data_IF_166933169543
#
_entry.id   IF_166933169543
#
_cell.length_a   1.000
_cell.length_b   1.000
_cell.length_c   1.000
_cell.angle_alpha   90.00
_cell.angle_beta   90.00
_cell.angle_gamma   90.00
#
_symmetry.space_group_name_H-M   'P 1'
#
loop_
_entity.id
_entity.type
_entity.pdbx_description
1 polymer ?
#
# COMPACT_ATOMS: atom_id res chain seq x y z
N UNK A 1 4.28 -42.34 50.33
CA UNK A 1 3.84 -41.76 49.22
C UNK A 1 2.76 -42.12 48.81
N UNK A 2 1.56 -41.17 48.73
CA UNK A 2 0.42 -41.27 48.61
C UNK A 2 -0.02 -40.83 46.79
N UNK A 3 -0.46 -41.94 46.14
CA UNK A 3 -0.61 -41.42 44.63
C UNK A 3 -2.17 -40.26 45.25
N UNK A 4 -1.20 -39.01 44.74
CA UNK A 4 -2.26 -38.27 44.50
C UNK A 4 -3.47 -38.58 43.76
N UNK A 5 -4.74 -38.49 43.31
CA UNK A 5 -5.45 -38.48 42.38
C UNK A 5 -5.50 -37.07 41.81
N UNK A 6 -5.49 -37.17 40.22
CA UNK A 6 -5.31 -35.87 39.61
C UNK A 6 -7.09 -35.23 39.87
N UNK A 7 -7.26 -33.88 41.12
CA UNK A 7 -7.92 -33.47 41.56
C UNK A 7 -8.35 -31.70 40.01
N UNK A 8 -9.31 -32.10 39.72
CA UNK A 8 -9.64 -31.35 38.33
C UNK A 8 -9.49 -29.66 39.37
N UNK A 9 -8.81 -28.36 38.60
CA UNK A 9 -8.50 -27.13 39.70
C UNK A 9 -10.25 -26.62 39.82
N UNK A 10 -10.79 -26.00 40.79
CA UNK A 10 -11.68 -25.41 40.67
C UNK A 10 -11.70 -24.26 39.94
N UNK A 11 -12.38 -24.50 38.47
CA UNK A 11 -12.41 -23.53 37.40
C UNK A 11 -13.40 -21.75 38.13
N UNK A 12 -14.43 -22.14 39.33
CA UNK A 12 -15.03 -20.98 39.56
C UNK A 12 -14.05 -20.11 40.82
N UNK A 13 -13.09 -21.41 41.21
CA UNK A 13 -12.48 -19.99 42.21
C UNK A 13 -11.28 -19.72 41.40
N UNK A 14 -10.56 -20.20 40.29
CA UNK A 14 -10.12 -19.12 39.20
C UNK A 14 -10.77 -18.08 38.38
N UNK A 15 -12.04 -18.25 38.24
CA UNK A 15 -12.78 -17.30 37.79
C UNK A 15 -13.33 -16.06 38.82
N UNK A 16 -13.22 -16.82 40.19
CA UNK A 16 -13.94 -15.17 41.21
C UNK A 16 -12.23 -14.47 41.87
N UNK A 17 -11.76 -15.15 41.72
CA UNK A 17 -10.03 -14.70 41.79
C UNK A 17 -9.42 -14.06 40.73
N UNK A 18 -10.26 -13.66 39.30
CA UNK A 18 -10.35 -12.70 38.49
C UNK A 18 -9.18 -13.23 37.47
N UNK A 19 -8.93 -14.57 37.37
CA UNK A 19 -7.62 -14.95 36.72
C UNK A 19 -8.38 -15.79 35.74
N UNK A 20 -8.15 -16.01 34.29
CA UNK A 20 -8.89 -16.87 33.38
C UNK A 20 -7.66 -18.21 33.41
N UNK A 21 -8.69 -18.98 33.64
CA UNK A 21 -8.07 -20.08 33.47
C UNK A 21 -7.30 -21.09 32.78
N UNK A 22 -7.30 -20.64 31.56
CA UNK A 22 -6.48 -20.91 30.13
C UNK A 22 -4.97 -20.53 30.54
N UNK A 23 -4.92 -19.37 30.72
CA UNK A 23 -3.61 -18.51 30.44
C UNK A 23 -2.83 -17.74 31.26
N UNK A 24 -3.51 -18.12 32.66
CA UNK A 24 -3.18 -18.00 34.06
C UNK A 24 -3.25 -16.40 34.60
N UNK A 25 -3.71 -15.24 33.84
CA UNK A 25 -3.54 -13.73 33.40
C UNK A 25 -4.68 -13.55 33.85
N UNK A 26 -4.82 -12.38 34.47
CA UNK A 26 -5.69 -11.58 35.40
C UNK A 26 -7.25 -11.47 34.14
N UNK A 27 -8.29 -11.87 34.75
CA UNK A 27 -9.45 -11.82 33.66
C UNK A 27 -9.93 -9.94 33.00
N UNK A 28 -9.54 -9.40 34.35
CA UNK A 28 -9.45 -7.81 34.12
C UNK A 28 -8.02 -7.24 32.63
N UNK A 29 -7.23 -7.88 32.88
CA UNK A 29 -6.17 -7.55 31.66
C UNK A 29 -7.00 -7.78 30.49
N UNK A 30 -7.71 -6.94 29.56
CA UNK A 30 -9.10 -7.74 29.02
C UNK A 30 -7.53 -7.42 28.00
N UNK A 31 -7.79 -8.31 26.84
CA UNK A 31 -6.74 -8.20 25.71
C UNK A 31 -7.07 -6.70 24.85
N UNK A 32 -6.37 -5.62 25.40
CA UNK A 32 -6.56 -4.72 24.53
C UNK A 32 -5.62 -4.84 23.12
N UNK A 33 -5.69 -5.23 22.31
CA UNK A 33 -5.32 -5.17 20.89
C UNK A 33 -5.68 -3.75 20.58
N UNK A 34 -4.14 -3.65 20.35
CA UNK A 34 -3.46 -2.18 20.06
C UNK A 34 -4.02 -1.97 18.70
N UNK A 35 -5.20 -1.26 18.31
CA UNK A 35 -5.63 -1.08 17.04
C UNK A 35 -5.85 -0.01 15.79
N UNK A 36 -4.48 0.91 16.90
CA UNK A 36 -4.03 2.21 16.14
C UNK A 36 -3.46 2.15 15.33
N UNK A 37 -1.78 0.80 15.15
CA UNK A 37 -0.92 0.23 14.11
C UNK A 37 -2.17 -0.13 12.85
N UNK A 38 -2.92 -0.92 13.21
CA UNK A 38 -3.94 -1.56 12.44
C UNK A 38 -4.80 -1.10 11.48
N UNK A 39 -5.40 0.64 11.99
CA UNK A 39 -6.09 1.07 11.48
C UNK A 39 -6.01 2.10 10.88
N UNK A 40 -4.08 2.42 11.14
CA UNK A 40 -3.65 3.64 10.35
C UNK A 40 -3.17 2.85 9.08
N UNK A 41 -2.71 1.40 9.25
CA UNK A 41 -2.17 0.74 8.40
C UNK A 41 -3.51 0.65 7.23
N UNK A 42 -4.34 0.32 7.77
CA UNK A 42 -5.87 -0.08 6.88
C UNK A 42 -6.05 0.97 5.84
N UNK A 43 -5.88 2.74 6.32
CA UNK A 43 -5.67 4.10 5.79
C UNK A 43 -4.96 4.14 4.67
N UNK A 44 -3.58 3.90 4.90
CA UNK A 44 -2.20 3.75 3.95
C UNK A 44 -2.22 2.84 3.09
N UNK A 45 -3.14 1.38 3.00
CA UNK A 45 -3.25 0.96 2.12
C UNK A 45 -3.67 1.13 1.06
N UNK A 46 -5.54 2.16 1.74
CA UNK A 46 -6.63 2.74 0.69
C UNK A 46 -5.64 3.73 0.30
N UNK A 47 -4.86 4.35 0.46
CA UNK A 47 -3.94 5.56 -0.30
C UNK A 47 -2.93 5.02 -1.10
N UNK A 48 -2.18 3.93 -0.85
CA UNK A 48 -1.54 2.84 -1.96
C UNK A 48 -2.50 2.44 -3.22
N UNK A 49 -3.33 1.97 -2.71
CA UNK A 49 -4.45 1.42 -4.17
C UNK A 49 -4.60 2.99 -4.78
N UNK A 50 -5.27 3.90 -3.93
CA UNK A 50 -5.52 5.09 -4.86
C UNK A 50 -4.29 5.42 -5.42
N UNK A 51 -3.00 5.97 -5.43
CA UNK A 51 -1.89 6.00 -6.00
C UNK A 51 -1.57 5.20 -7.09
N UNK A 52 -1.52 4.02 -6.70
CA UNK A 52 -1.51 2.57 -8.21
C UNK A 52 -2.25 2.92 -9.03
N UNK A 53 -3.54 2.83 -8.64
CA UNK A 53 -5.01 2.58 -9.44
C UNK A 53 -4.82 3.90 -10.52
N UNK A 54 -4.46 5.11 -10.37
CA UNK A 54 -4.98 6.30 -10.86
C UNK A 54 -3.65 6.99 -11.64
N UNK A 55 -2.07 6.23 -11.56
CA UNK A 55 -1.43 6.84 -12.45
C UNK A 55 -1.34 6.26 -14.15
N UNK A 56 -1.89 5.48 -14.21
CA UNK A 56 -2.19 5.31 -15.71
C UNK A 56 -3.72 5.83 -16.28
N UNK A 57 -3.85 6.23 -17.43
CA UNK A 57 -4.91 6.39 -17.99
C UNK A 57 -5.41 5.53 -19.24
N UNK A 58 -6.53 4.47 -19.45
CA UNK A 58 -6.54 3.72 -20.78
C UNK A 58 -7.25 4.34 -21.60
N UNK A 59 -7.36 4.37 -22.42
CA UNK A 59 -8.62 4.97 -23.68
C UNK A 59 -8.88 3.58 -24.53
N UNK A 60 -10.25 3.73 -25.20
CA UNK A 60 -10.83 2.97 -25.96
C UNK A 60 -10.22 1.40 -25.22
N UNK A 61 -10.52 1.27 -24.46
CA UNK A 61 -10.83 -0.22 -23.75
C UNK A 61 -12.29 -0.92 -24.07
N UNK A 62 -11.79 -2.22 -24.93
CA UNK A 62 -12.62 -3.56 -25.31
C UNK A 62 -13.44 -4.05 -24.34
N UNK A 63 -12.73 -4.22 -23.47
CA UNK A 63 -13.94 -5.25 -21.96
C UNK A 63 -14.53 -4.36 -21.60
N UNK A 64 -15.82 -4.35 -21.10
CA UNK A 64 -16.53 -3.35 -20.29
C UNK A 64 -15.97 -2.98 -18.48
N UNK A 65 -14.81 -2.95 -18.74
CA UNK A 65 -14.46 -2.22 -17.47
C UNK A 65 -13.99 -0.81 -17.81
N UNK A 66 -13.29 0.09 -16.75
CA UNK A 66 -12.73 1.21 -16.22
C UNK A 66 -11.12 1.01 -16.02
N UNK A 67 -10.38 2.08 -16.81
CA UNK A 67 -9.15 2.00 -16.51
C UNK A 67 -8.77 1.96 -14.96
N UNK A 68 -9.57 2.15 -14.00
CA UNK A 68 -9.26 1.92 -12.10
C UNK A 68 -9.63 0.41 -12.33
N UNK A 69 -10.91 -0.45 -12.76
CA UNK A 69 -10.46 -1.27 -12.90
C UNK A 69 -9.41 -2.09 -13.16
N UNK A 70 -9.07 -2.03 -14.28
CA UNK A 70 -7.89 -3.02 -14.98
C UNK A 70 -6.90 -2.66 -13.89
N UNK A 71 -6.61 -1.26 -13.74
CA UNK A 71 -4.89 -0.85 -12.97
C UNK A 71 -5.15 -1.55 -11.55
N UNK A 72 -6.71 -1.52 -11.00
CA UNK A 72 -6.75 -2.36 -9.76
C UNK A 72 -6.42 -3.82 -10.02
N UNK A 73 -6.86 -4.63 -11.09
CA UNK A 73 -6.46 -5.81 -11.33
C UNK A 73 -4.71 -6.46 -11.68
N UNK A 74 -4.06 -4.73 -11.87
CA UNK A 74 -3.01 -5.13 -12.09
C UNK A 74 -2.57 -5.23 -10.73
N UNK A 75 -2.48 -4.12 -9.75
CA UNK A 75 -2.55 -3.37 -8.52
C UNK A 75 -2.15 -5.41 -7.31
N UNK A 76 -3.41 -5.90 -7.80
CA UNK A 76 -3.30 -7.38 -6.91
C UNK A 76 -2.75 -8.68 -7.42
N UNK A 77 -2.29 -8.45 -9.08
CA UNK A 77 -2.11 -9.83 -9.16
C UNK A 77 -0.77 -9.45 -9.98
N UNK A 78 -0.52 -8.30 -10.35
CA UNK A 78 0.96 -7.59 -11.13
C UNK A 78 0.85 -8.67 -12.53
N UNK A 79 0.08 -8.88 -12.94
CA UNK A 79 -0.03 -9.80 -14.64
C UNK A 79 -1.17 -10.33 -14.80
N UNK A 80 -1.82 -10.03 -16.16
CA UNK A 80 -2.84 -10.59 -16.80
C UNK A 80 -3.01 -10.55 -17.93
N UNK A 81 -3.27 -11.68 -18.47
CA UNK A 81 -3.88 -11.86 -20.10
C UNK A 81 -4.47 -11.31 -20.57
N UNK A 82 -4.81 -10.75 -21.77
CA UNK A 82 -5.77 -9.90 -22.31
C UNK A 82 -5.98 -11.02 -23.87
N UNK A 83 -7.25 -11.30 -24.24
CA UNK A 83 -7.77 -12.48 -24.69
C UNK A 83 -9.15 -11.87 -25.22
N UNK A 84 -9.34 -12.52 -26.39
CA UNK A 84 -11.06 -12.44 -27.06
C UNK A 84 -11.61 -14.14 -26.98
N UNK A 85 -12.65 -14.08 -26.37
CA UNK A 85 -13.62 -14.98 -26.42
C UNK A 85 -14.95 -15.04 -27.25
N UNK A 86 -14.25 -16.36 -28.05
CA UNK A 86 -15.63 -16.60 -29.05
C UNK A 86 -16.35 -16.91 -28.75
N UNK A 87 -16.95 -17.41 -27.28
CA UNK A 87 -18.09 -18.15 -26.97
C UNK A 87 -19.02 -17.60 -26.69
N UNK A 88 -18.81 -16.19 -26.16
CA UNK A 88 -19.27 -14.53 -24.99
C UNK A 88 -19.07 -13.59 -26.19
N UNK A 89 -18.30 -13.88 -27.30
CA UNK A 89 -18.22 -12.90 -27.96
C UNK A 89 -17.36 -11.49 -27.46
N UNK A 90 -16.79 -11.57 -26.24
CA UNK A 90 -16.17 -10.37 -25.44
C UNK A 90 -14.67 -10.42 -25.08
N UNK A 91 -14.23 -9.43 -25.30
CA UNK A 91 -12.78 -9.44 -24.62
C UNK A 91 -12.68 -9.53 -22.89
N UNK A 92 -11.86 -10.12 -22.75
CA UNK A 92 -11.31 -10.41 -21.39
C UNK A 92 -10.20 -10.06 -20.34
N UNK A 93 -9.34 -9.97 -19.68
CA UNK A 93 -8.49 -8.97 -18.83
C UNK A 93 -8.56 -10.76 -17.70
N UNK A 94 -7.99 -11.38 -17.65
CA UNK A 94 -7.86 -12.07 -16.58
C UNK A 94 -6.04 -12.37 -16.11
N UNK A 95 -5.92 -12.80 -14.30
CA UNK A 95 -5.34 -13.20 -14.03
C UNK A 95 -4.80 -14.97 -15.13
N UNK A 96 -3.52 -15.49 -14.83
CA UNK A 96 -3.28 -16.26 -15.91
C UNK A 96 -2.56 -17.69 -14.91
N UNK A 97 -1.98 -18.57 -15.50
CA UNK A 97 -1.21 -19.50 -15.12
C UNK A 97 -0.58 -20.28 -16.26
N UNK A 98 0.64 -20.67 -16.14
CA UNK A 98 1.33 -21.49 -17.29
C UNK A 98 0.85 -22.53 -17.38
N UNK A 99 0.79 -22.96 -18.70
CA UNK A 99 0.44 -24.42 -19.43
C UNK A 99 0.88 -24.00 -20.45
N UNK A 100 2.17 -25.38 -20.66
CA UNK A 100 3.07 -25.34 -22.06
C UNK A 100 4.85 -25.49 -21.62
N UNK A 101 4.84 -24.90 -22.35
CA UNK A 101 6.53 -24.92 -22.88
C UNK A 101 7.21 -23.14 -22.79
N UNK A 102 8.60 -23.25 -22.19
CA UNK A 102 9.31 -22.06 -22.55
C UNK A 102 10.00 -22.29 -23.86
N UNK A 103 10.02 -21.27 -24.02
CA UNK A 103 10.86 -20.96 -25.13
C UNK A 103 12.14 -20.51 -24.66
N UNK A 104 13.31 -19.99 -26.32
CA UNK A 104 14.24 -19.98 -25.72
C UNK A 104 14.84 -18.58 -24.62
N UNK A 105 13.90 -17.63 -24.59
CA UNK A 105 14.51 -16.81 -23.92
C UNK A 105 13.38 -16.79 -22.47
N UNK A 106 13.45 -17.58 -22.28
CA UNK A 106 12.63 -18.12 -20.55
C UNK A 106 11.03 -17.32 -20.86
N UNK A 107 10.35 -17.49 -21.87
CA UNK A 107 8.98 -16.81 -22.52
C UNK A 107 7.89 -17.65 -22.70
N UNK A 108 6.70 -17.70 -22.40
CA UNK A 108 5.64 -18.84 -22.06
C UNK A 108 5.11 -18.71 -23.38
N UNK A 109 5.47 -19.10 -24.02
CA UNK A 109 4.59 -19.93 -25.52
C UNK A 109 3.31 -19.97 -25.28
N UNK A 110 2.69 -20.43 -24.27
CA UNK A 110 1.56 -20.85 -23.97
C UNK A 110 0.62 -20.59 -22.43
N UNK A 111 -0.70 -20.25 -22.19
CA UNK A 111 -0.72 -19.96 -20.84
C UNK A 111 -2.32 -20.11 -21.02
N UNK A 112 -3.33 -20.49 -19.53
CA UNK A 112 -4.47 -20.53 -19.51
C UNK A 112 -5.20 -19.41 -18.70
N UNK A 113 -5.95 -18.80 -19.05
CA UNK A 113 -6.52 -17.82 -18.19
C UNK A 113 -7.17 -18.67 -16.70
N UNK A 114 -6.92 -17.55 -15.62
CA UNK A 114 -7.54 -18.54 -14.10
C UNK A 114 -8.73 -17.25 -13.75
N UNK A 115 -10.03 -17.52 -13.22
CA UNK A 115 -10.87 -16.27 -12.74
C UNK A 115 -10.29 -15.80 -11.45
N UNK A 116 -10.62 -14.00 -11.34
CA UNK A 116 -10.34 -13.75 -10.19
C UNK A 116 -10.98 -13.85 -9.15
N UNK A 117 -11.93 -14.68 -8.67
CA UNK A 117 -12.65 -15.34 -7.87
C UNK A 117 -12.41 -15.93 -7.19
N UNK A 118 -11.88 -15.42 -6.00
CA UNK A 118 -11.57 -16.86 -4.58
C UNK A 118 -12.63 -16.49 -3.61
N UNK A 119 -13.84 -16.36 -4.38
CA UNK A 119 -14.93 -16.18 -3.06
C UNK A 119 -15.68 -16.96 -3.42
N UNK A 120 -16.24 -17.80 -1.91
CA UNK A 120 -17.15 -18.78 -1.29
C UNK A 120 -18.46 -19.08 -2.25
N UNK A 121 -18.87 -19.05 -3.32
CA UNK A 121 -20.14 -19.32 -4.31
C UNK A 121 -19.59 -20.60 -5.02
N UNK A 122 -19.14 -22.18 -3.95
CA UNK A 122 -18.72 -23.34 -4.37
C UNK A 122 -19.58 -23.44 -6.10
N UNK A 123 -20.49 -22.94 -6.85
CA UNK A 123 -20.77 -23.57 -8.31
C UNK A 123 -20.83 -22.72 -8.94
N UNK A 124 -21.00 -21.59 -9.14
CA UNK A 124 -20.60 -20.91 -10.47
C UNK A 124 -18.79 -20.12 -10.71
N UNK A 125 -18.24 -20.41 -9.78
CA UNK A 125 -16.80 -20.21 -9.93
C UNK A 125 -16.22 -21.38 -10.07
N UNK A 126 -16.32 -22.89 -9.62
CA UNK A 126 -15.95 -24.17 -9.89
C UNK A 126 -16.40 -23.97 -11.80
N UNK A 127 -18.03 -23.78 -12.22
CA UNK A 127 -17.75 -23.97 -13.61
C UNK A 127 -17.30 -23.03 -14.42
N UNK A 128 -16.83 -21.76 -14.48
CA UNK A 128 -16.22 -20.45 -14.79
C UNK A 128 -14.38 -21.55 -14.51
N UNK A 129 -13.56 -21.92 -13.32
CA UNK A 129 -12.52 -22.31 -13.76
C UNK A 129 -12.49 -23.62 -14.65
N UNK A 130 -13.37 -24.54 -14.62
CA UNK A 130 -13.55 -25.80 -15.89
C UNK A 130 -13.38 -25.47 -17.02
N UNK A 131 -14.24 -24.13 -17.17
CA UNK A 131 -14.30 -23.80 -18.44
C UNK A 131 -12.87 -23.45 -19.01
N UNK A 132 -12.10 -22.21 -18.15
CA UNK A 132 -11.14 -21.99 -18.31
C UNK A 132 -9.89 -22.55 -18.23
N UNK A 133 -9.89 -23.51 -17.87
CA UNK A 133 -8.63 -24.44 -17.42
C UNK A 133 -8.68 -25.39 -18.53
N UNK A 134 -9.46 -24.86 -19.52
CA UNK A 134 -9.54 -26.40 -20.74
C UNK A 134 -8.79 -24.86 -22.11
N UNK A 135 -9.05 -23.60 -21.52
CA UNK A 135 -9.07 -22.73 -22.45
C UNK A 135 -7.20 -22.31 -22.66
N UNK A 136 -6.09 -22.82 -23.91
CA UNK A 136 -5.55 -22.52 -24.10
C UNK A 136 -4.74 -21.44 -25.09
N UNK A 137 -4.25 -21.06 -24.54
CA UNK A 137 -3.92 -19.58 -25.09
C UNK A 137 -2.32 -18.87 -25.51
N UNK A 138 -2.41 -18.92 -26.68
CA UNK A 138 -1.13 -18.75 -27.11
C UNK A 138 -0.23 -17.25 -26.68
N UNK A 139 0.65 -17.28 -26.65
CA UNK A 139 1.12 -15.82 -26.06
C UNK A 139 1.92 -15.37 -27.41
N UNK A 140 1.79 -13.72 -27.36
CA UNK A 140 1.74 -13.29 -28.59
C UNK A 140 2.79 -11.96 -27.73
N UNK A 141 4.36 -11.86 -28.46
CA UNK A 141 5.38 -11.12 -27.86
C UNK A 141 5.62 -9.71 -28.89
N UNK A 142 4.95 -9.72 -30.15
CA UNK A 142 5.26 -8.85 -31.22
C UNK A 142 4.74 -8.50 -31.93
N UNK A 143 4.36 -7.34 -32.42
CA UNK A 143 3.45 -6.61 -33.45
C UNK A 143 3.58 -7.37 -34.79
N UNK A 144 2.19 -8.04 -35.17
CA UNK A 144 2.00 -8.92 -36.26
C UNK A 144 1.91 -8.05 -37.47
N UNK A 145 3.05 -8.22 -38.40
CA UNK A 145 2.93 -7.65 -39.85
C UNK A 145 1.95 -8.25 -41.10
N UNK A 146 1.93 -9.37 -40.47
CA UNK A 146 1.53 -10.33 -41.76
C UNK A 146 -0.11 -10.69 -41.53
N UNK A 147 -0.36 -11.16 -42.02
CA UNK A 147 -2.31 -11.55 -42.40
C UNK A 147 -2.47 -12.67 -41.00
N UNK A 148 -3.25 -11.81 -40.27
CA UNK A 148 -3.61 -12.14 -38.87
C UNK A 148 -4.70 -13.52 -39.37
N UNK A 149 -4.27 -14.35 -38.48
CA UNK A 149 -5.24 -15.98 -39.17
C UNK A 149 -6.41 -15.99 -38.32
N UNK A 150 -7.45 -16.31 -38.35
CA UNK A 150 -8.44 -16.51 -37.80
C UNK A 150 -8.19 -17.44 -36.38
N UNK A 151 -7.24 -18.29 -36.65
CA UNK A 151 -6.84 -18.68 -34.95
C UNK A 151 -6.41 -18.55 -34.43
N UNK A 152 -5.33 -17.02 -34.67
CA UNK A 152 -4.64 -16.12 -34.19
C UNK A 152 -6.01 -14.89 -33.75
N UNK A 153 -6.69 -15.02 -33.68
CA UNK A 153 -8.06 -13.77 -33.53
C UNK A 153 -8.68 -14.70 -32.06
N UNK A 154 -8.76 -15.79 -32.08
CA UNK A 154 -9.53 -16.69 -31.41
C UNK A 154 -8.71 -17.76 -30.20
N UNK A 155 -7.61 -17.59 -30.69
CA UNK A 155 -6.60 -18.83 -29.69
C UNK A 155 -5.43 -17.96 -29.22
N UNK A 156 -5.02 -16.69 -29.28
CA UNK A 156 -4.16 -16.01 -28.85
C UNK A 156 -4.56 -15.25 -27.76
N UNK A 157 -3.43 -14.52 -26.69
CA UNK A 157 -3.62 -14.00 -25.75
C UNK A 157 -2.15 -12.84 -26.05
N UNK A 158 -2.51 -11.77 -25.25
CA UNK A 158 -1.23 -11.03 -25.06
C UNK A 158 -1.19 -10.70 -23.72
N UNK A 159 0.13 -10.81 -23.03
CA UNK A 159 0.33 -10.23 -21.72
C UNK A 159 0.90 -9.32 -21.30
N UNK A 160 0.16 -8.72 -20.32
CA UNK A 160 0.38 -7.72 -19.76
C UNK A 160 0.77 -7.29 -17.95
N UNK A 161 1.72 -6.68 -17.73
CA UNK A 161 2.61 -6.78 -16.66
C UNK A 161 2.77 -5.09 -16.15
N UNK A 162 2.63 -4.92 -14.68
CA UNK A 162 2.71 -3.72 -13.89
C UNK A 162 4.02 -3.89 -13.80
N UNK A 163 5.04 -4.25 -14.19
CA UNK A 163 6.52 -3.53 -14.38
C UNK A 163 7.58 -4.82 -14.72
N UNK A 164 8.32 -4.20 -15.30
CA UNK A 164 9.77 -5.54 -16.05
C UNK A 164 9.68 -6.68 -15.28
N UNK A 165 9.50 -8.10 -15.49
CA UNK A 165 9.38 -9.11 -15.33
C UNK A 165 11.29 -9.40 -14.71
N UNK A 166 10.64 -9.87 -13.62
CA UNK A 166 11.86 -10.25 -12.87
C UNK A 166 12.39 -11.65 -13.32
N UNK A 167 13.57 -12.30 -12.56
CA UNK A 167 13.77 -13.57 -13.01
C UNK A 167 12.65 -14.99 -12.88
N UNK A 168 12.64 -15.79 -14.27
CA UNK A 168 11.47 -16.66 -14.61
C UNK A 168 9.76 -15.97 -15.12
N UNK A 169 9.99 -14.49 -15.39
CA UNK A 169 9.10 -14.09 -15.81
C UNK A 169 7.99 -13.83 -14.45
N UNK A 170 8.72 -13.92 -13.30
CA UNK A 170 7.42 -13.53 -12.16
C UNK A 170 7.04 -12.35 -11.71
N UNK A 171 6.09 -11.98 -11.75
CA UNK A 171 5.54 -10.36 -10.89
C UNK A 171 4.86 -10.52 -9.47
N UNK A 172 5.88 -10.10 -8.58
CA UNK A 172 5.20 -9.43 -7.58
C UNK A 172 4.43 -8.68 -7.57
N UNK A 173 2.80 -8.73 -6.70
CA UNK A 173 1.50 -8.22 -6.82
C UNK A 173 2.47 -6.55 -5.77
N UNK A 174 2.40 -5.55 -6.39
CA UNK A 174 2.64 -4.24 -5.88
C UNK A 174 1.94 -4.38 -4.19
N UNK A 175 0.82 -4.45 -4.10
CA UNK A 175 0.24 -4.63 -2.65
C UNK A 175 1.60 -5.15 -2.00
N UNK A 176 2.12 -6.44 -2.23
CA UNK A 176 2.89 -6.95 -1.86
C UNK A 176 4.48 -6.84 -1.58
N UNK A 177 4.27 -5.42 -2.24
CA UNK A 177 6.06 -4.98 -2.45
C UNK A 177 5.85 -3.95 -1.13
N UNK A 178 4.72 -3.16 -0.92
CA UNK A 178 4.93 -1.88 0.03
C UNK A 178 4.36 -2.41 0.80
N UNK A 179 3.27 -3.17 1.15
CA UNK A 179 2.89 -3.73 2.33
C UNK A 179 3.74 -3.90 3.53
N UNK A 180 5.34 -3.90 3.38
CA UNK A 180 6.38 -3.59 4.39
C UNK A 180 6.58 -2.45 5.02
N UNK A 181 6.38 -1.20 3.62
CA UNK A 181 6.59 -0.34 4.22
C UNK A 181 5.34 0.35 4.85
N UNK A 182 4.24 0.22 4.56
CA UNK A 182 3.41 0.37 5.19
C UNK A 182 2.85 0.30 6.38
N UNK A 183 3.83 -0.57 6.82
CA UNK A 183 3.88 -1.42 7.84
C UNK A 183 4.75 -0.78 9.31
N UNK A 184 6.08 0.03 8.36
CA UNK A 184 6.78 0.75 8.90
C UNK A 184 6.03 2.23 9.60
N UNK A 185 5.44 2.72 8.62
CA UNK A 185 4.60 3.85 8.45
C UNK A 185 3.93 4.12 9.25
N UNK A 186 3.43 2.64 9.58
CA UNK A 186 2.10 2.96 10.37
C UNK A 186 2.64 2.81 11.97
N UNK A 187 3.79 2.39 11.88
CA UNK A 187 4.73 2.74 13.35
C UNK A 187 5.03 3.55 13.95
N UNK A 188 5.32 4.75 12.61
CA UNK A 188 5.92 6.12 13.09
C UNK A 188 4.94 7.04 13.66
N UNK A 189 3.96 6.97 13.68
CA UNK A 189 2.69 7.52 14.43
C UNK A 189 2.56 7.36 15.69
N UNK A 190 2.29 6.15 16.23
CA UNK A 190 2.32 5.74 17.63
C UNK A 190 3.31 5.94 18.51
N UNK A 191 4.77 6.49 17.66
CA UNK A 191 6.23 6.38 18.35
C UNK A 191 6.26 7.68 18.60
N UNK A 192 5.99 8.54 17.23
CA UNK A 192 5.89 10.04 17.36
C UNK A 192 5.09 10.85 18.75
N UNK A 193 4.14 10.02 18.44
CA UNK A 193 2.91 10.01 19.60
C UNK A 193 3.43 9.64 21.38
N UNK A 194 4.06 8.81 21.12
CA UNK A 194 4.95 8.33 22.51
C UNK A 194 6.07 9.24 22.88
N UNK A 195 7.32 9.53 21.73
CA UNK A 195 7.87 11.20 22.28
C UNK A 195 7.20 11.82 22.34
N UNK A 196 6.30 12.52 21.72
CA UNK A 196 5.34 13.25 21.87
C UNK A 196 5.47 13.47 23.53
N UNK A 197 4.49 12.26 24.38
CA UNK A 197 4.48 12.06 25.68
C UNK A 197 5.48 11.85 26.30
N UNK A 198 6.54 11.13 26.04
CA UNK A 198 7.65 11.34 27.11
C UNK A 198 8.44 12.49 26.90
N UNK A 199 8.73 12.85 25.81
CA UNK A 199 9.28 14.52 26.03
C UNK A 199 8.49 15.66 26.85
N UNK A 200 7.11 15.33 27.04
CA UNK A 200 7.10 15.91 28.04
C UNK A 200 7.43 16.02 29.77
N UNK A 201 9.18 15.71 29.93
CA UNK A 201 10.11 15.90 30.40
C UNK A 201 10.10 14.50 31.66
N UNK A 202 12.04 14.42 32.33
CA UNK A 202 12.46 13.28 32.84
C UNK A 202 12.32 13.93 34.46
N UNK A 203 11.40 12.88 35.61
CA UNK A 203 10.38 13.43 36.50
C UNK A 203 10.76 12.63 38.04
N UNK A 204 12.07 13.17 38.76
CA UNK A 204 12.22 12.49 39.46
C UNK A 204 11.68 12.72 41.13
N UNK A 205 11.40 11.71 41.19
CA UNK A 205 10.57 11.36 42.65
C UNK A 205 11.02 11.55 44.03
N UNK A 206 10.72 11.40 44.94
CA UNK A 206 11.59 11.41 46.21
C UNK A 206 10.41 11.11 46.82
N UNK A 207 10.42 9.63 47.62
CA UNK A 207 9.48 8.75 48.11
C UNK A 207 9.83 8.89 49.85
N UNK A 208 9.25 9.18 50.83
CA UNK A 208 8.68 8.89 52.24
C UNK A 208 9.35 7.68 53.04
N UNK A 209 8.87 6.24 52.48
CA UNK A 209 9.10 5.11 53.24
C UNK A 209 9.16 3.62 52.02
N UNK A 210 9.41 3.00 52.98
CA UNK A 210 9.51 1.72 51.69
C UNK A 210 8.47 0.74 50.93
N UNK A 211 6.81 1.18 51.64
CA UNK A 211 6.46 1.01 51.36
C UNK A 211 5.63 1.64 50.15
N UNK A 212 5.58 2.98 50.18
CA UNK A 212 5.33 4.30 48.94
C UNK A 212 6.20 3.86 48.04
N UNK A 213 7.52 3.60 48.31
CA UNK A 213 8.49 3.54 47.05
C UNK A 213 7.71 2.22 46.00
N UNK A 214 7.15 1.17 46.51
CA UNK A 214 6.20 -0.03 46.01
C UNK A 214 4.84 0.99 45.04
N UNK A 215 4.19 1.62 45.60
CA UNK A 215 3.13 2.53 45.11
C UNK A 215 3.56 3.10 43.71
N UNK A 216 4.64 4.09 43.71
CA UNK A 216 5.33 5.10 42.47
C UNK A 216 6.17 3.79 41.67
N UNK A 217 6.47 2.73 42.40
CA UNK A 217 6.65 1.95 41.25
C UNK A 217 5.76 0.87 40.14
N UNK A 218 4.38 0.75 40.68
CA UNK A 218 3.52 0.44 40.48
C UNK A 218 2.59 1.35 38.94
N UNK A 219 2.41 2.52 39.80
CA UNK A 219 2.33 3.63 38.73
C UNK A 219 2.94 3.95 37.93
N UNK A 220 4.05 4.14 37.72
CA UNK A 220 5.41 4.06 36.64
C UNK A 220 5.27 2.78 36.04
N UNK A 221 4.87 1.46 36.14
CA UNK A 221 4.72 0.37 35.07
C UNK A 221 3.63 0.57 34.43
N UNK A 222 2.12 1.32 35.14
CA UNK A 222 0.84 1.38 34.16
C UNK A 222 1.04 2.54 33.71
N UNK A 223 1.94 3.26 33.57
CA UNK A 223 2.48 4.33 32.70
C UNK A 223 3.36 4.07 30.95
N UNK A 224 3.85 3.37 31.42
CA UNK A 224 4.47 2.78 30.39
C UNK A 224 3.20 1.04 29.45
N UNK A 225 2.88 0.58 29.96
CA UNK A 225 1.68 -0.08 29.51
C UNK A 225 0.55 0.47 29.20
N UNK A 226 0.39 1.66 29.51
CA UNK A 226 -0.70 2.50 28.87
C UNK A 226 -0.14 2.66 27.71
N UNK A 227 1.42 3.54 27.23
CA UNK A 227 1.85 4.28 26.77
C UNK A 227 2.19 2.72 25.24
N UNK A 228 2.82 1.76 25.74
CA UNK A 228 2.73 0.74 24.49
C UNK A 228 0.93 0.48 24.28
N UNK A 229 0.14 0.79 24.93
CA UNK A 229 -1.51 0.81 23.72
C UNK A 229 -1.77 1.81 22.87
N UNK A 230 -0.21 2.94 23.44
CA UNK A 230 -0.53 4.31 22.63
C UNK A 230 -1.42 4.97 23.45
N UNK A 231 -1.93 4.34 24.78
CA UNK A 231 -2.54 5.07 26.03
C UNK A 231 -1.43 6.07 27.06
N UNK A 232 -1.86 7.60 26.71
CA UNK A 232 -0.35 7.87 27.85
C UNK A 232 -1.04 8.28 28.90
N UNK A 233 -1.73 7.58 29.71
CA UNK A 233 -1.88 8.28 31.31
C UNK A 233 -2.69 6.85 31.76
N UNK A 234 -2.55 7.41 33.35
CA UNK A 234 -2.50 6.48 34.37
C UNK A 234 -2.94 6.78 35.69
N UNK A 235 -4.12 6.17 36.61
CA UNK A 235 -4.25 6.61 37.69
C UNK A 235 -2.96 6.08 38.66
N UNK A 236 -2.48 7.07 39.60
CA UNK A 236 -1.72 6.52 40.77
C UNK A 236 -2.27 7.11 42.08
N UNK A 237 -2.41 6.35 43.19
CA UNK A 237 -2.94 6.65 44.01
C UNK A 237 -2.25 6.47 45.42
N UNK A 238 -1.75 7.72 45.63
CA UNK A 238 -0.64 7.64 47.05
C UNK A 238 -1.23 9.16 47.59
N UNK A 239 -0.49 9.13 49.11
CA UNK A 239 -0.89 9.75 50.40
C UNK A 239 -0.14 10.88 50.44
N UNK A 240 0.95 11.26 49.19
CA UNK A 240 2.04 11.93 49.38
C UNK A 240 2.10 12.94 48.12
N UNK A 241 2.28 14.20 48.03
CA UNK A 241 2.52 15.00 46.55
C UNK A 241 4.32 14.46 46.20
N UNK A 242 4.18 14.73 44.65
CA UNK A 242 5.39 14.00 44.30
C UNK A 242 6.05 15.44 43.54
N UNK A 243 7.36 15.20 43.67
CA UNK A 243 7.76 16.86 43.34
C UNK A 243 8.93 15.82 42.23
N UNK A 244 9.07 16.34 40.76
CA UNK A 244 10.34 15.90 40.15
C UNK A 244 11.67 16.81 39.88
N UNK A 245 12.71 15.92 39.91
CA UNK A 245 14.08 16.28 40.16
C UNK A 245 14.44 16.56 38.80
N UNK A 246 14.11 16.09 37.30
CA UNK A 246 14.78 16.55 36.66
C UNK A 246 14.24 17.17 35.17
N UNK A 247 15.01 18.10 34.13
CA UNK A 247 14.80 18.54 32.95
C UNK A 247 15.10 18.17 31.91
N UNK A 248 14.31 17.24 31.24
CA UNK A 248 15.02 16.18 29.81
C UNK A 248 14.49 17.17 28.23
N UNK A 249 15.46 17.00 27.78
CA UNK A 249 15.49 17.32 26.22
C UNK A 249 14.48 16.44 25.27
N UNK A 250 13.60 17.13 24.65
CA UNK A 250 12.74 16.26 24.28
C UNK A 250 13.21 15.85 22.85
N UNK A 251 13.08 14.48 21.81
CA UNK A 251 13.50 14.03 20.76
C UNK A 251 12.73 14.90 20.02
N UNK A 252 13.10 15.44 18.90
CA UNK A 252 12.24 16.86 18.08
C UNK A 252 11.31 15.93 17.30
N UNK A 253 10.11 15.78 17.84
CA UNK A 253 8.93 15.39 17.60
C UNK A 253 8.58 15.34 15.27
N UNK A 254 9.42 16.48 15.39
CA UNK A 254 9.88 16.66 13.83
C UNK A 254 10.42 15.71 13.29
N UNK A 255 11.58 14.84 13.64
CA UNK A 255 12.15 14.21 13.45
C UNK A 255 11.21 12.71 13.21
N UNK A 256 10.61 12.15 13.91
CA UNK A 256 9.57 11.74 12.74
C UNK A 256 8.83 11.62 12.08
N UNK A 257 8.21 12.93 12.16
CA UNK A 257 7.69 13.44 10.61
C UNK A 257 8.21 13.68 9.66
N UNK A 258 9.67 14.21 9.46
CA UNK A 258 10.72 13.54 8.51
C UNK A 258 10.78 12.44 8.19
N UNK A 259 11.22 11.34 9.68
CA UNK A 259 11.17 9.61 9.31
C UNK A 259 9.98 9.24 8.18
N UNK A 260 8.95 9.60 8.63
CA UNK A 260 7.61 9.41 7.86
C UNK A 260 7.23 10.06 6.47
N UNK A 261 7.49 11.54 6.42
CA UNK A 261 8.15 11.89 4.91
C UNK A 261 8.61 11.23 3.85
N UNK A 262 9.97 10.41 4.63
CA UNK A 262 11.14 10.45 3.67
C UNK A 262 10.37 8.59 3.37
N UNK A 263 9.85 7.85 4.48
CA UNK A 263 9.04 6.60 3.90
C UNK A 263 7.90 6.79 2.95
N UNK A 264 7.22 7.81 3.14
CA UNK A 264 6.26 7.81 1.82
C UNK A 264 6.57 8.54 0.70
N UNK A 265 7.59 9.18 0.60
CA UNK A 265 8.26 9.49 -0.15
C UNK A 265 9.23 8.24 -1.05
N UNK A 266 9.72 7.33 -0.47
CA UNK A 266 10.36 5.84 -0.51
C UNK A 266 9.10 5.06 -1.09
N UNK A 267 7.87 5.29 -1.07
CA UNK A 267 6.80 4.01 -1.38
C UNK A 267 6.62 5.07 -2.74
N UNK A 268 6.18 6.52 -2.65
CA UNK A 268 5.57 6.95 -3.91
C UNK A 268 7.26 6.55 -5.21
N UNK A 269 8.27 7.14 -4.99
CA UNK A 269 9.33 6.34 -5.87
C UNK A 269 9.15 5.18 -6.14
N UNK A 270 8.58 3.65 -5.58
CA UNK A 270 8.36 2.65 -5.89
C UNK A 270 7.62 2.74 -7.10
N UNK A 271 6.35 3.98 -7.50
CA UNK A 271 5.64 3.68 -8.30
C UNK A 271 5.67 4.85 -9.46
N UNK A 272 6.90 5.71 -9.30
CA UNK A 272 7.39 6.54 -10.19
C UNK A 272 6.69 7.61 -9.97
N UNK A 273 6.24 7.82 -8.47
CA UNK A 273 5.32 9.21 -9.01
C UNK A 273 6.46 10.34 -7.79
N UNK A 274 6.47 11.36 -8.17
CA UNK A 274 7.77 12.29 -7.49
C UNK A 274 6.82 12.99 -6.53
N UNK A 275 7.54 13.17 -5.67
CA UNK A 275 7.50 13.59 -4.34
C UNK A 275 8.64 14.71 -3.26
N UNK A 276 9.11 15.48 -4.58
CA UNK A 276 10.21 16.41 -3.41
C UNK A 276 11.30 15.85 -3.21
N UNK A 277 11.71 14.60 -3.26
CA UNK A 277 13.06 14.11 -3.13
C UNK A 277 12.90 13.19 -1.62
N UNK A 278 14.02 12.33 -1.49
CA UNK A 278 13.75 11.38 -0.17
C UNK A 278 13.79 11.86 1.64
N UNK A 279 14.60 13.51 1.22
CA UNK A 279 15.03 14.12 2.55
C UNK A 279 14.75 15.39 2.57
N UNK A 280 13.59 16.08 2.67
CA UNK A 280 13.67 17.58 2.84
C UNK A 280 14.74 18.06 3.69
N UNK A 281 15.52 18.06 3.79
CA UNK A 281 16.36 19.19 4.65
C UNK A 281 16.06 20.41 4.71
N UNK A 282 15.60 20.87 6.04
CA UNK A 282 15.28 22.10 6.23
C UNK A 282 16.65 22.89 6.05
N UNK A 283 16.44 23.96 5.19
CA UNK A 283 17.55 25.12 4.22
C UNK A 283 18.17 24.41 3.55
N UNK A 284 18.14 25.27 1.96
CA UNK A 284 18.28 25.12 0.64
C UNK A 284 18.65 23.90 0.24
N UNK A 285 17.71 23.04 -0.62
CA UNK A 285 17.58 22.19 -2.02
C UNK A 285 18.34 23.08 -2.66
N UNK A 286 19.39 22.75 -3.02
CA UNK A 286 19.77 23.14 -4.75
C UNK A 286 19.31 22.39 -5.70
N UNK A 287 18.33 23.30 -6.27
CA UNK A 287 17.33 22.92 -7.56
C UNK A 287 18.15 21.72 -8.36
N UNK A 288 19.34 21.58 -8.77
CA UNK A 288 20.35 20.67 -8.66
C UNK A 288 19.88 19.26 -8.64
N UNK A 289 19.78 19.06 -6.91
CA UNK A 289 19.79 18.06 -6.40
C UNK A 289 18.61 17.27 -6.32
N UNK A 290 17.22 18.25 -6.23
CA UNK A 290 15.98 17.57 -6.33
C UNK A 290 15.86 17.39 -8.21
N UNK A 291 15.91 17.96 -9.03
CA UNK A 291 16.75 17.20 -10.76
C UNK A 291 16.81 15.84 -10.73
N UNK A 292 18.17 15.86 -9.71
CA UNK A 292 18.82 14.45 -9.70
C UNK A 292 18.34 13.46 -9.15
N UNK A 293 16.98 13.50 -7.75
CA UNK A 293 16.34 12.55 -7.63
C UNK A 293 15.10 12.36 -8.34
N UNK A 294 14.60 13.33 -9.37
CA UNK A 294 13.47 13.20 -10.43
C UNK A 294 14.06 11.80 -11.07
N UNK A 295 14.72 11.58 -11.91
CA UNK A 295 15.59 11.04 -12.65
C UNK A 295 15.45 9.44 -12.60
N UNK A 296 15.81 9.30 -11.46
CA UNK A 296 15.35 7.71 -11.12
C UNK A 296 13.34 7.70 -11.01
N UNK A 297 13.32 8.51 -10.41
CA UNK A 297 11.57 8.31 -10.41
C UNK A 297 11.04 8.25 -11.41
N UNK A 298 11.35 8.70 -12.81
CA UNK A 298 11.03 9.10 -13.90
C UNK A 298 11.17 7.83 -14.68
N UNK A 299 12.54 7.04 -14.81
CA UNK A 299 12.11 5.36 -15.64
C UNK A 299 11.94 4.59 -14.86
N UNK A 300 11.20 4.38 -13.55
CA UNK A 300 10.18 3.47 -12.99
C UNK A 300 8.86 4.07 -13.40
N UNK A 301 8.15 5.20 -13.80
CA UNK A 301 6.85 5.57 -14.16
C UNK A 301 7.17 4.93 -15.72
N UNK A 302 8.36 5.22 -16.67
CA UNK A 302 8.54 5.26 -17.97
C UNK A 302 8.23 3.74 -18.10
N UNK A 303 9.24 2.96 -17.90
CA UNK A 303 8.84 1.60 -18.04
C UNK A 303 7.56 0.91 -17.88
N UNK A 304 6.72 1.34 -16.48
CA UNK A 304 5.43 0.70 -16.50
C UNK A 304 4.68 1.34 -17.85
N UNK A 305 4.77 2.73 -17.92
CA UNK A 305 4.62 3.00 -19.41
C UNK A 305 4.72 3.07 -20.89
N UNK A 306 5.84 1.62 -20.58
CA UNK A 306 6.26 1.44 -22.18
C UNK A 306 5.80 -0.08 -22.24
N UNK A 307 5.63 -0.75 -21.24
CA UNK A 307 5.16 -2.32 -21.06
C UNK A 307 3.82 -2.12 -21.32
N UNK A 308 2.83 -0.89 -20.93
CA UNK A 308 1.36 -1.27 -21.29
C UNK A 308 1.70 -0.58 -22.64
N UNK A 309 2.00 0.56 -23.16
CA UNK A 309 2.39 0.97 -24.88
C UNK A 309 2.44 -0.17 -25.75
N UNK A 310 3.58 -0.76 -25.19
CA UNK A 310 3.94 -1.89 -26.04
C UNK A 310 2.77 -3.03 -25.88
N UNK A 311 2.09 -3.32 -24.89
CA UNK A 311 0.96 -3.95 -24.99
C UNK A 311 -0.17 -4.10 -25.58
N UNK A 312 -0.56 -2.52 -25.86
CA UNK A 312 -1.34 -2.01 -26.76
C UNK A 312 -1.17 -2.58 -28.39
N UNK A 313 0.37 -1.35 -28.47
CA UNK A 313 0.44 -1.88 -29.75
C UNK A 313 0.35 -3.36 -30.03
N UNK A 314 0.76 -4.54 -29.85
CA UNK A 314 0.80 -5.83 -29.77
C UNK A 314 -1.00 -5.85 -30.01
N UNK A 315 -1.88 -5.84 -29.04
CA UNK A 315 -3.05 -6.02 -29.10
C UNK A 315 -4.03 -5.54 -30.18
N UNK A 316 -3.28 -4.15 -30.57
CA UNK A 316 -3.69 -3.67 -31.72
C UNK A 316 -3.30 -4.14 -33.37
N UNK A 317 -2.49 -4.51 -33.11
CA UNK A 317 -1.49 -5.43 -34.24
C UNK A 317 -2.78 -6.47 -34.16
N UNK A 318 -3.47 -7.36 -33.50
CA UNK A 318 -4.37 -8.44 -33.51
C UNK A 318 -5.53 -8.25 -33.78
N UNK A 319 -6.18 -7.41 -33.21
CA UNK A 319 -7.35 -6.94 -32.97
C UNK A 319 -7.93 -5.97 -33.86
N UNK A 320 -6.61 -5.12 -33.57
CA UNK A 320 -7.17 -3.45 -34.21
C UNK A 320 -8.37 -2.76 -33.45
N UNK A 321 -8.31 -2.28 -31.85
CA UNK A 321 -9.03 -1.86 -31.00
C UNK A 321 -8.63 -0.29 -31.18
N UNK A 322 -7.61 0.02 -31.72
CA UNK A 322 -6.96 1.53 -31.00
C UNK A 322 -6.85 1.84 -29.54
N UNK A 323 -7.07 0.97 -28.82
CA UNK A 323 -6.53 0.75 -27.68
C UNK A 323 -4.98 1.59 -27.07
N UNK A 324 -5.03 2.74 -26.13
CA UNK A 324 -4.34 3.47 -25.85
C UNK A 324 -3.99 3.63 -24.19
N UNK A 325 -2.90 3.90 -24.03
CA UNK A 325 -2.55 4.24 -22.78
C UNK A 325 -0.88 5.16 -22.20
N UNK A 326 -1.60 5.95 -21.53
CA UNK A 326 -0.44 7.20 -20.88
C UNK A 326 -0.71 7.30 -19.86
N UNK A 327 0.15 7.85 -18.85
CA UNK A 327 0.51 8.12 -17.49
C UNK A 327 -0.49 9.47 -17.29
N UNK A 328 -0.87 9.44 -15.61
CA UNK A 328 -2.19 10.25 -15.78
C UNK A 328 -1.37 12.00 -15.48
N UNK A 329 -2.07 12.66 -16.11
CA UNK A 329 -1.63 14.03 -16.09
C UNK A 329 -1.16 15.10 -14.55
N UNK A 330 -1.97 14.20 -13.72
CA UNK A 330 -1.52 14.74 -12.19
C UNK A 330 -0.18 14.48 -11.57
N UNK A 331 0.02 13.33 -12.53
CA UNK A 331 1.14 12.88 -11.96
C UNK A 331 2.72 12.96 -12.93
N UNK A 332 2.63 13.59 -14.19
CA UNK A 332 3.70 14.00 -14.89
C UNK A 332 3.59 15.33 -14.57
N UNK A 333 2.56 16.23 -13.89
CA UNK A 333 2.89 17.68 -13.53
C UNK A 333 2.83 18.40 -14.81
N UNK A 334 1.85 18.02 -15.75
CA UNK A 334 2.17 18.72 -17.18
C UNK A 334 0.50 18.65 -17.46
N UNK A 335 -0.01 19.89 -18.23
CA UNK A 335 -1.06 19.78 -18.78
C UNK A 335 -1.47 19.31 -20.60
N UNK A 336 -1.33 18.18 -20.16
CA UNK A 336 -1.64 17.27 -22.17
C UNK A 336 -2.62 17.53 -22.53
N UNK A 337 -3.92 17.77 -21.98
CA UNK A 337 -5.08 18.02 -22.50
C UNK A 337 -5.43 19.40 -22.61
N UNK A 338 -4.50 20.21 -22.30
CA UNK A 338 -4.46 21.80 -22.86
C UNK A 338 -6.07 22.57 -22.21
N UNK A 339 -6.48 21.72 -20.95
CA UNK A 339 -7.62 22.43 -20.73
C UNK A 339 -7.28 24.03 -19.62
N UNK A 340 -5.93 23.50 -19.12
CA UNK A 340 -5.97 24.70 -18.52
C UNK A 340 -5.97 24.49 -16.50
N UNK A 341 -5.98 23.12 -16.49
CA UNK A 341 -5.92 22.23 -14.65
C UNK A 341 -4.61 21.99 -15.08
N UNK A 342 -3.59 22.55 -14.72
CA UNK A 342 -2.44 22.25 -14.17
C UNK A 342 -2.71 22.06 -12.46
N UNK A 343 -2.14 21.06 -11.99
CA UNK A 343 -1.30 21.04 -10.71
C UNK A 343 -0.53 21.56 -10.38
N UNK A 344 -0.92 23.00 -9.99
CA UNK A 344 0.47 24.22 -9.33
C UNK A 344 1.11 23.00 -8.51
N UNK A 345 2.57 22.72 -8.62
CA UNK A 345 3.15 21.97 -7.96
C UNK A 345 3.86 23.14 -7.30
N UNK A 346 3.04 24.43 -6.63
CA UNK A 346 3.50 25.78 -6.22
C UNK A 346 3.74 25.66 -4.74
N UNK A 347 4.96 25.34 -4.52
CA UNK A 347 5.93 24.47 -3.14
C UNK A 347 6.01 25.94 -2.63
N UNK A 348 5.11 26.86 -2.26
CA UNK A 348 5.04 28.08 -1.66
C UNK A 348 3.74 28.18 -1.22
N UNK A 349 3.01 27.89 -0.33
CA UNK A 349 2.22 28.40 1.17
C UNK A 349 2.03 29.66 0.80
N UNK A 350 1.37 30.42 -0.24
CA UNK A 350 0.53 31.23 -0.09
C UNK A 350 -0.72 31.17 -0.98
N UNK A 351 -1.69 31.20 -0.27
CA UNK A 351 -3.04 31.32 -1.15
C UNK A 351 -3.63 32.37 -1.80
N UNK A 352 -3.45 31.99 -2.94
CA UNK A 352 -3.96 32.60 -4.36
C UNK A 352 -5.86 32.80 -4.25
N UNK A 353 -6.57 33.70 -3.24
CA UNK A 353 -7.59 33.25 -3.77
C UNK A 353 -8.20 34.23 -5.17
N UNK A 354 -8.74 33.74 -5.59
CA UNK A 354 -9.38 34.12 -7.24
C UNK A 354 -9.39 35.50 -7.31
N UNK A 355 -8.71 36.64 -7.72
CA UNK A 355 -8.84 38.02 -8.14
C UNK A 355 -9.04 38.13 -9.47
N UNK A 356 -10.54 38.10 -9.90
CA UNK A 356 -10.92 38.69 -11.20
C UNK A 356 -10.78 40.20 -10.79
N UNK A 357 -9.66 40.41 -11.99
CA UNK A 357 -9.44 41.87 -12.26
C UNK A 357 -10.40 42.58 -13.53
N UNK A 358 -11.31 43.35 -12.91
CA UNK A 358 -12.20 44.23 -13.61
C UNK A 358 -11.21 45.00 -14.44
N UNK A 359 -11.75 45.55 -15.80
CA UNK A 359 -11.15 46.13 -16.75
C UNK A 359 -11.18 47.94 -16.04
N UNK A 360 -10.69 48.47 -16.06
CA UNK A 360 -10.65 49.71 -16.16
C UNK A 360 -9.93 50.25 -17.71
N UNK A 361 -11.57 50.77 -18.04
CA UNK A 361 -11.19 51.68 -19.80
C UNK A 361 -10.20 53.10 -19.38
N UNK A 362 -9.32 53.48 -20.40
CA UNK A 362 -8.76 54.95 -20.85
C UNK A 362 -8.41 54.89 -22.06
N UNK A 363 -8.91 56.54 -22.20
CA UNK A 363 -8.77 56.89 -23.12
C UNK A 363 -8.32 57.05 -24.05
#
# INVERSE_FOLDING_TARGET
>A
MGKGTPTLPDLDLLYQAGINPKTGLPLKFGNTKITLKEDIKKAMRIIDEQDAVNRYVWYNLPANITSQELERMIYYKGQLCFFYDKDLEEFYFMPYALDGTIDFYGRFNTVHPVPMTSGTDDKGSKAQAEYLANKKLKCVYGIKLEDVSKEDLENSCVLLHDYTKQLSQNIIPRVTINEPILDIESEVIPMARTNLLASCGIKGMRVQDQDQQQNVEDAARSLQQNALTGKPWIPIVGTVEFQELTDNATGKVQDYFLALQSLENFRLSTYGIDNGGLFEKKAHELQSEADINGGPVGLVMQDGTSIRQNFCNIANSIWGLGMWCEPAENIIGADITGDGLEYDRDDSGEHTGVETEGGEDNE
#
